data_IF_619505220676
#
_entry.id   IF_619505220676
#
_cell.length_a   1.000
_cell.length_b   1.000
_cell.length_c   1.000
_cell.angle_alpha   90.00
_cell.angle_beta   90.00
_cell.angle_gamma   90.00
#
_symmetry.space_group_name_H-M   'P 1'
#
loop_
_entity.id
_entity.type
_entity.pdbx_description
1 polymer ?
#
# COMPACT_ATOMS: atom_id res chain seq x y z
N UNK A 1 -14.20 6.77 -91.41
CA UNK A 1 -14.25 5.78 -90.59
C UNK A 1 -13.24 5.85 -89.58
N UNK A 2 -13.44 6.55 -88.65
CA UNK A 2 -12.32 6.55 -87.38
C UNK A 2 -12.26 6.02 -86.41
N UNK A 3 -11.58 5.08 -86.02
CA UNK A 3 -11.81 4.00 -85.06
C UNK A 3 -11.43 4.98 -83.66
N UNK A 4 -12.67 5.21 -82.38
CA UNK A 4 -12.04 5.49 -81.21
C UNK A 4 -11.13 4.86 -80.41
N UNK A 5 -10.30 5.00 -79.83
CA UNK A 5 -10.06 4.32 -78.40
C UNK A 5 -10.23 4.74 -77.36
N UNK A 6 -10.85 4.06 -76.65
CA UNK A 6 -11.03 4.45 -75.45
C UNK A 6 -10.27 4.44 -74.25
N UNK A 7 -10.07 5.79 -73.94
CA UNK A 7 -9.01 5.80 -72.68
C UNK A 7 -9.47 5.28 -71.45
N UNK A 8 -8.53 4.11 -70.49
CA UNK A 8 -8.84 3.75 -69.43
C UNK A 8 -8.55 4.47 -68.28
N UNK A 9 -8.74 5.18 -68.11
CA UNK A 9 -8.31 6.09 -66.58
C UNK A 9 -8.71 5.28 -65.27
N UNK A 10 -7.90 4.30 -64.82
CA UNK A 10 -7.97 4.07 -64.01
C UNK A 10 -7.71 4.90 -62.25
N UNK A 11 -8.06 5.70 -62.17
CA UNK A 11 -7.47 6.56 -60.65
C UNK A 11 -7.47 5.83 -59.52
N UNK A 12 -5.90 4.91 -59.41
CA UNK A 12 -5.65 4.75 -57.94
C UNK A 12 -5.65 5.48 -57.10
N UNK A 13 -6.01 5.75 -56.33
CA UNK A 13 -6.52 6.66 -55.06
C UNK A 13 -5.17 5.25 -53.82
N UNK A 14 -3.96 5.34 -54.13
CA UNK A 14 -3.49 5.31 -52.98
C UNK A 14 -3.57 6.02 -51.60
N UNK A 15 -4.60 5.25 -51.31
CA UNK A 15 -4.83 5.11 -49.50
C UNK A 15 -3.40 5.16 -48.75
N UNK A 16 -2.34 5.18 -49.09
CA UNK A 16 -1.25 5.09 -47.74
C UNK A 16 -1.83 5.53 -46.63
N UNK A 17 -2.38 4.53 -46.16
CA UNK A 17 -2.46 3.99 -44.18
C UNK A 17 -0.99 4.25 -43.85
N UNK A 18 -0.46 5.93 -43.46
CA UNK A 18 0.63 5.76 -42.79
C UNK A 18 -0.12 5.27 -41.51
N UNK A 19 0.27 3.86 -41.20
CA UNK A 19 0.11 3.49 -40.37
C UNK A 19 1.41 4.08 -38.91
N UNK A 20 1.05 4.68 -38.14
CA UNK A 20 2.07 5.72 -37.24
C UNK A 20 2.41 4.86 -36.03
N UNK A 21 3.53 5.07 -36.39
CA UNK A 21 4.13 3.98 -35.43
C UNK A 21 3.92 4.05 -34.30
N UNK A 22 3.61 2.79 -33.74
CA UNK A 22 2.92 2.58 -31.71
C UNK A 22 4.04 3.31 -31.34
N UNK A 23 4.36 4.53 -30.62
CA UNK A 23 5.19 5.09 -29.79
C UNK A 23 5.02 4.91 -28.00
N UNK A 24 5.97 4.61 -27.57
CA UNK A 24 6.48 4.95 -26.16
C UNK A 24 6.62 5.65 -25.72
N UNK A 25 5.98 6.90 -24.96
CA UNK A 25 5.69 8.14 -23.95
C UNK A 25 7.34 8.16 -23.81
N UNK A 26 8.07 8.78 -24.07
CA UNK A 26 9.39 9.87 -23.14
C UNK A 26 9.34 10.20 -22.20
N UNK A 27 9.37 9.72 -20.50
CA UNK A 27 9.66 10.38 -19.49
C UNK A 27 10.65 10.25 -18.78
N UNK A 28 10.57 10.62 -17.46
CA UNK A 28 12.02 11.00 -16.90
C UNK A 28 12.31 9.86 -15.96
N UNK A 29 11.29 8.62 -15.91
CA UNK A 29 10.85 7.38 -15.30
C UNK A 29 10.02 6.71 -15.83
N UNK A 30 10.17 5.06 -16.16
CA UNK A 30 9.34 4.17 -15.89
C UNK A 30 8.41 4.34 -14.78
N UNK A 31 8.50 4.33 -13.62
CA UNK A 31 7.75 3.86 -13.00
C UNK A 31 7.61 5.11 -11.42
N UNK A 32 7.04 5.76 -11.15
CA UNK A 32 7.04 6.37 -9.98
C UNK A 32 6.13 6.01 -8.73
N UNK A 33 6.41 5.59 -7.93
CA UNK A 33 6.13 4.90 -6.54
C UNK A 33 5.87 6.13 -5.22
N UNK A 34 4.30 6.29 -5.32
CA UNK A 34 3.79 6.86 -4.10
C UNK A 34 4.09 6.75 -2.86
N UNK A 35 5.08 6.89 -1.95
CA UNK A 35 4.85 6.04 -0.31
C UNK A 35 5.88 5.39 -0.28
N UNK A 36 6.52 5.45 0.61
CA UNK A 36 7.94 4.67 1.28
C UNK A 36 8.02 3.68 2.32
N UNK A 37 6.57 3.57 2.68
CA UNK A 37 5.89 2.31 3.28
C UNK A 37 6.80 0.96 3.37
N UNK A 38 6.22 -0.18 3.39
CA UNK A 38 6.58 -1.63 3.31
C UNK A 38 6.24 -1.73 1.95
N UNK A 39 4.99 -1.49 1.05
CA UNK A 39 4.40 -1.46 0.20
C UNK A 39 5.58 -1.16 -1.12
N UNK A 40 5.11 0.49 -0.73
CA UNK A 40 6.66 0.86 -1.48
C UNK A 40 7.26 1.01 -2.12
N UNK A 41 8.38 0.44 -1.14
CA UNK A 41 9.32 0.15 -1.14
C UNK A 41 9.83 -1.51 -1.75
N UNK A 42 8.95 -2.38 -1.56
CA UNK A 42 8.76 -3.52 -2.23
C UNK A 42 8.08 -3.70 -3.75
N UNK A 43 7.70 -2.35 -3.83
CA UNK A 43 7.61 -2.32 -5.60
C UNK A 43 8.70 -1.43 -5.97
N UNK A 44 8.87 -0.92 -5.45
CA UNK A 44 10.55 0.10 -6.05
C UNK A 44 11.39 -1.23 -6.10
N UNK A 45 11.79 -1.73 -5.65
CA UNK A 45 12.20 -2.99 -5.08
C UNK A 45 12.38 -3.74 -6.79
N UNK A 46 11.27 -4.39 -6.88
CA UNK A 46 10.55 -5.08 -7.69
C UNK A 46 10.72 -4.66 -8.98
N UNK A 47 10.90 -3.56 -9.38
CA UNK A 47 10.60 -2.60 -11.00
C UNK A 47 12.38 -2.37 -10.66
N UNK A 48 13.00 -2.12 -9.91
CA UNK A 48 14.40 -2.00 -10.14
C UNK A 48 15.02 -2.87 -10.22
N UNK A 49 15.11 -3.87 -9.78
CA UNK A 49 15.42 -5.24 -9.78
C UNK A 49 15.54 -5.82 -11.69
N UNK A 50 14.04 -5.39 -12.10
CA UNK A 50 14.16 -5.18 -13.75
C UNK A 50 14.52 -4.28 -14.54
N UNK A 51 15.26 -3.34 -13.80
CA UNK A 51 15.83 -2.25 -14.78
C UNK A 51 15.42 -1.21 -15.12
N UNK A 52 14.10 -1.11 -14.53
CA UNK A 52 12.98 0.00 -14.52
C UNK A 52 13.66 1.55 -13.92
N UNK A 53 13.44 2.19 -14.45
CA UNK A 53 13.78 3.95 -14.35
C UNK A 53 13.06 4.02 -13.14
N UNK A 54 12.80 4.08 -11.52
CA UNK A 54 11.82 4.28 -11.00
C UNK A 54 12.54 5.59 -9.58
N UNK A 55 11.17 6.45 -9.39
CA UNK A 55 11.53 7.10 -8.72
C UNK A 55 10.44 6.60 -7.47
N UNK A 56 10.79 7.31 -6.14
CA UNK A 56 10.14 7.11 -5.11
C UNK A 56 9.62 7.88 -4.12
N UNK A 57 8.67 8.79 -4.14
CA UNK A 57 8.17 9.86 -3.35
C UNK A 57 7.81 9.66 -2.38
N UNK A 58 8.40 9.93 -1.35
CA UNK A 58 7.81 9.49 0.35
C UNK A 58 7.79 10.48 1.36
N UNK A 59 6.23 10.94 1.77
CA UNK A 59 6.07 11.99 3.01
C UNK A 59 6.86 11.55 4.23
N UNK A 60 7.13 10.48 4.45
CA UNK A 60 7.85 10.08 5.52
C UNK A 60 6.96 9.71 6.43
N UNK A 61 5.61 9.74 6.35
CA UNK A 61 4.49 9.30 7.15
C UNK A 61 3.75 7.74 7.17
N UNK A 62 4.00 6.96 7.85
CA UNK A 62 3.41 6.08 8.38
C UNK A 62 2.63 5.41 9.38
N UNK A 63 1.26 4.62 9.32
CA UNK A 63 0.62 4.36 9.62
C UNK A 63 1.36 3.50 10.67
N UNK A 64 2.25 2.78 11.24
CA UNK A 64 3.04 2.22 11.94
C UNK A 64 3.93 3.12 12.54
N UNK A 65 4.18 3.95 11.93
CA UNK A 65 5.20 5.01 12.94
C UNK A 65 4.79 5.16 14.38
N UNK A 66 4.06 5.15 14.98
CA UNK A 66 3.86 5.10 16.15
C UNK A 66 4.11 3.76 17.48
N UNK A 67 4.16 2.63 16.97
CA UNK A 67 4.58 1.19 16.96
C UNK A 67 6.07 1.41 17.63
N UNK A 68 6.22 0.73 18.52
CA UNK A 68 7.66 0.38 19.24
C UNK A 68 8.61 -0.06 17.85
N UNK A 69 8.29 -1.80 18.12
CA UNK A 69 8.21 -2.54 17.05
C UNK A 69 7.61 -3.16 16.16
N UNK A 70 7.52 -3.68 15.15
CA UNK A 70 6.89 -4.66 13.92
C UNK A 70 6.97 -6.00 13.96
N UNK A 71 5.93 -6.73 14.29
CA UNK A 71 6.12 -8.48 14.67
C UNK A 71 5.81 -9.24 12.66
N UNK A 72 5.78 -10.15 13.08
CA UNK A 72 5.36 -11.21 12.38
C UNK A 72 6.10 -10.20 10.61
N UNK A 73 6.98 -10.43 10.55
CA UNK A 73 7.60 -9.92 9.65
C UNK A 73 8.80 -10.69 9.33
N UNK A 74 9.39 -12.19 8.61
CA UNK A 74 10.12 -12.94 8.49
C UNK A 74 11.20 -12.71 8.70
N UNK A 75 12.27 -12.31 9.59
CA UNK A 75 13.45 -11.92 9.32
C UNK A 75 13.91 -10.71 10.34
N UNK A 76 12.80 -9.63 10.63
CA UNK A 76 12.58 -8.73 10.59
C UNK A 76 11.64 -8.59 12.34
N UNK A 77 11.77 -9.79 12.74
CA UNK A 77 10.77 -9.45 14.07
C UNK A 77 10.71 -8.99 15.24
N UNK A 78 10.15 -8.22 15.45
CA UNK A 78 10.58 -7.47 16.94
C UNK A 78 11.55 -5.77 16.37
N UNK A 79 11.40 -5.62 15.20
CA UNK A 79 12.04 -4.46 14.22
C UNK A 79 11.76 -3.30 14.40
N UNK A 80 11.93 -2.08 15.22
CA UNK A 80 11.38 -0.68 14.93
C UNK A 80 11.05 -0.64 13.42
N UNK A 81 9.92 -0.18 13.11
CA UNK A 81 9.54 0.12 12.18
C UNK A 81 10.77 1.46 11.07
N UNK A 82 11.03 1.88 11.68
CA UNK A 82 11.69 3.07 11.10
C UNK A 82 13.74 2.21 10.81
N UNK A 83 13.59 1.01 11.35
CA UNK A 83 14.97 0.35 11.09
C UNK A 83 14.96 -0.36 9.90
N UNK A 84 13.67 -0.89 9.27
CA UNK A 84 13.33 -1.73 8.45
C UNK A 84 12.85 -1.09 7.07
N UNK A 85 12.68 0.07 7.04
CA UNK A 85 12.35 1.12 6.16
C UNK A 85 14.03 1.33 5.87
N UNK A 86 14.66 2.22 6.52
CA UNK A 86 16.29 2.20 6.33
C UNK A 86 17.03 1.48 5.87
N UNK A 87 16.97 0.21 6.73
CA UNK A 87 17.40 -1.16 5.73
C UNK A 87 17.08 -1.66 4.31
N UNK A 88 15.73 -1.50 4.36
CA UNK A 88 15.31 -1.69 2.83
C UNK A 88 15.50 -0.45 1.96
N UNK A 89 15.59 0.60 2.07
CA UNK A 89 16.69 1.73 0.91
C UNK A 89 17.90 1.80 0.76
N UNK A 90 18.51 0.96 1.94
CA UNK A 90 19.89 0.87 1.68
C UNK A 90 20.08 -0.07 0.49
N UNK A 91 19.40 -1.45 0.82
CA UNK A 91 19.65 -2.43 0.11
C UNK A 91 18.75 -2.13 -1.69
N UNK A 92 17.79 -1.05 -1.45
CA UNK A 92 17.39 -0.94 -2.80
C UNK A 92 18.04 -0.02 -3.63
N UNK A 93 18.84 0.69 -2.67
CA UNK A 93 19.89 2.14 -3.52
C UNK A 93 20.97 1.58 -4.13
N UNK A 94 21.51 -0.30 -4.33
CA UNK A 94 22.32 -1.00 -5.15
C UNK A 94 21.52 -0.95 -6.52
N UNK A 95 20.55 -0.77 -6.82
CA UNK A 95 19.97 -0.34 -7.85
C UNK A 95 20.46 0.70 -8.65
N UNK A 96 21.24 0.73 -9.45
CA UNK A 96 21.32 1.88 -10.23
C UNK A 96 20.18 2.86 -10.72
N UNK A 97 18.89 2.18 -11.07
CA UNK A 97 17.71 2.85 -11.56
C UNK A 97 16.63 3.22 -10.42
N UNK A 98 16.93 2.82 -9.35
CA UNK A 98 15.89 3.35 -8.02
C UNK A 98 16.57 4.71 -7.55
N UNK A 99 15.73 5.70 -7.64
CA UNK A 99 16.03 7.11 -6.85
C UNK A 99 14.79 7.29 -5.71
N UNK A 100 15.11 7.79 -4.65
CA UNK A 100 14.43 8.55 -3.68
C UNK A 100 14.21 9.98 -3.74
N UNK A 101 13.08 10.03 -3.50
CA UNK A 101 13.15 11.71 -2.93
C UNK A 101 11.67 11.53 -1.42
N UNK A 102 12.37 12.54 -0.81
CA UNK A 102 11.11 12.93 0.78
C UNK A 102 10.39 14.03 0.48
N UNK A 103 8.95 14.14 -0.19
CA UNK A 103 7.95 14.88 -0.38
C UNK A 103 7.32 14.33 -0.53
N UNK A 104 5.83 15.43 -0.34
CA UNK A 104 4.62 15.22 -0.46
C UNK A 104 4.22 15.00 -1.59
N UNK A 105 3.19 13.69 -2.53
CA UNK A 105 2.66 14.55 -4.13
C UNK A 105 0.78 14.89 -3.74
N UNK A 106 1.39 15.85 -4.55
CA UNK A 106 -0.19 16.98 -4.51
C UNK A 106 -1.10 16.25 -5.46
N UNK A 107 -0.78 16.30 -7.24
CA UNK A 107 -1.00 15.82 -7.93
C UNK A 107 -0.39 15.13 -8.85
N UNK A 108 -1.37 14.39 -9.61
CA UNK A 108 -1.26 13.13 -10.52
C UNK A 108 -2.06 13.51 -11.76
N UNK A 109 -1.38 14.11 -12.90
CA UNK A 109 -2.29 14.15 -14.07
C UNK A 109 -1.84 13.50 -15.25
N UNK A 110 -2.70 12.94 -16.16
CA UNK A 110 -2.40 11.68 -16.99
C UNK A 110 -2.45 13.33 -18.27
N UNK A 111 -1.47 12.74 -18.82
CA UNK A 111 -1.30 13.79 -20.40
C UNK A 111 -1.29 12.14 -21.53
N UNK A 112 -1.09 13.02 -22.79
CA UNK A 112 -0.83 12.55 -23.89
C UNK A 112 0.33 12.12 -24.71
N UNK A 113 0.78 11.25 -24.76
CA UNK A 113 2.17 11.41 -25.62
C UNK A 113 2.54 9.84 -25.89
N UNK A 114 2.29 9.77 -27.35
CA UNK A 114 2.65 8.59 -28.03
C UNK A 114 0.64 7.76 -27.79
N UNK A 115 0.74 6.36 -27.76
CA UNK A 115 -0.29 5.73 -27.68
C UNK A 115 -0.38 4.96 -26.63
N UNK A 116 -0.03 4.84 -25.15
CA UNK A 116 0.02 4.52 -23.93
C UNK A 116 0.02 5.77 -23.19
N UNK A 117 -0.21 5.07 -21.55
CA UNK A 117 -0.43 5.95 -20.94
C UNK A 117 0.90 6.52 -20.19
N UNK A 118 0.70 8.38 -19.71
CA UNK A 118 1.96 9.38 -19.08
C UNK A 118 1.39 9.92 -18.63
N UNK A 119 2.28 10.15 -17.22
CA UNK A 119 1.66 11.17 -16.26
C UNK A 119 2.71 11.72 -15.50
N UNK A 120 2.13 13.57 -15.42
CA UNK A 120 3.10 14.49 -14.28
C UNK A 120 2.48 14.36 -13.30
N UNK A 121 3.05 14.14 -12.45
CA UNK A 121 3.48 14.31 -10.77
C UNK A 121 3.96 15.40 -10.68
N UNK A 122 3.59 15.99 -9.54
CA UNK A 122 4.15 17.28 -8.79
C UNK A 122 3.85 17.27 -7.31
N UNK A 123 4.94 17.26 -6.48
CA UNK A 123 5.24 17.20 -5.46
C UNK A 123 5.01 18.48 -4.78
N UNK A 124 4.58 18.53 -3.19
CA UNK A 124 4.63 19.67 -2.53
C UNK A 124 5.79 20.55 -2.55
N UNK A 125 6.39 20.97 -2.97
CA UNK A 125 7.21 22.12 -3.56
C UNK A 125 7.43 22.57 -5.00
N UNK A 126 6.29 22.15 -5.73
CA UNK A 126 6.30 22.35 -7.13
C UNK A 126 7.07 21.67 -7.97
N UNK A 127 7.61 21.33 -7.64
CA UNK A 127 8.52 20.29 -8.38
C UNK A 127 8.02 18.82 -9.75
N UNK A 128 7.53 19.05 -11.03
CA UNK A 128 7.42 18.20 -11.71
C UNK A 128 8.00 16.95 -12.27
N UNK A 129 7.84 15.61 -12.08
CA UNK A 129 8.34 14.82 -13.02
C UNK A 129 7.34 14.02 -14.11
N UNK A 130 7.78 13.30 -15.05
CA UNK A 130 7.38 12.41 -15.54
C UNK A 130 7.20 11.39 -16.10
N UNK A 131 6.11 9.74 -15.64
CA UNK A 131 6.33 8.56 -15.46
C UNK A 131 5.57 8.07 -16.54
N UNK A 132 5.20 6.98 -17.29
CA UNK A 132 4.56 5.70 -17.79
C UNK A 132 3.55 5.39 -16.49
N UNK A 133 4.46 5.06 -15.78
CA UNK A 133 3.13 4.31 -14.75
C UNK A 133 3.01 4.79 -13.50
N UNK A 134 2.30 4.61 -12.41
CA UNK A 134 2.14 5.01 -10.85
C UNK A 134 2.27 3.93 -10.30
N UNK A 135 2.33 3.94 -9.29
CA UNK A 135 2.13 2.73 -8.03
C UNK A 135 1.95 3.64 -6.94
N UNK A 136 0.63 3.73 -6.46
CA UNK A 136 0.32 4.60 -5.29
C UNK A 136 0.04 3.49 -3.74
N UNK A 137 1.15 3.73 -3.35
CA UNK A 137 1.21 2.76 -1.80
C UNK A 137 0.61 4.21 -0.78
N UNK A 138 -0.18 4.98 -0.59
CA UNK A 138 -0.03 6.00 0.31
C UNK A 138 -0.57 5.62 1.58
N UNK A 139 -1.13 4.00 1.76
CA UNK A 139 -1.59 3.66 2.83
C UNK A 139 -3.10 4.62 3.44
N UNK A 140 -3.11 3.84 4.77
CA UNK A 140 -4.49 4.50 5.54
C UNK A 140 -4.48 5.24 6.72
N UNK A 141 -4.73 5.84 7.30
CA UNK A 141 -4.50 6.27 9.22
C UNK A 141 -5.74 6.16 9.56
N UNK A 142 -5.77 5.61 10.77
CA UNK A 142 -6.81 5.21 11.82
C UNK A 142 -7.59 6.96 12.45
N UNK A 143 -9.23 6.84 12.36
CA UNK A 143 -9.73 7.80 12.83
C UNK A 143 -9.89 7.73 14.64
N UNK A 144 -8.68 7.76 15.40
CA UNK A 144 -8.87 8.15 16.90
C UNK A 144 -9.70 9.06 17.23
N UNK A 145 -10.84 8.75 18.46
CA UNK A 145 -11.23 9.51 18.74
C UNK A 145 -10.82 10.33 19.86
N UNK A 146 -11.50 11.72 19.97
CA UNK A 146 -10.87 12.92 20.41
C UNK A 146 -10.61 12.41 22.50
N UNK A 147 -10.64 11.07 22.76
CA UNK A 147 -10.52 11.01 24.32
C UNK A 147 -9.23 10.77 24.44
N UNK A 148 -9.34 11.96 25.89
CA UNK A 148 -7.88 12.06 26.21
C UNK A 148 -7.01 10.61 26.90
N UNK A 149 -5.75 10.82 26.11
CA UNK A 149 -4.99 9.62 26.80
C UNK A 149 -4.80 8.83 25.89
N UNK A 150 -5.98 8.57 24.69
CA UNK A 150 -6.03 7.69 23.65
C UNK A 150 -4.86 7.76 22.46
N UNK A 151 -4.31 9.00 22.32
CA UNK A 151 -3.63 9.16 21.27
C UNK A 151 -1.97 8.80 21.71
N UNK A 152 -2.01 9.29 22.92
CA UNK A 152 -0.61 8.97 23.80
C UNK A 152 -0.54 7.17 23.72
N UNK A 153 -1.25 6.79 24.19
CA UNK A 153 -1.26 5.19 23.98
C UNK A 153 -0.96 4.21 22.99
N UNK A 154 -2.01 5.03 21.83
CA UNK A 154 -1.14 4.52 20.56
C UNK A 154 -0.23 3.77 20.09
N UNK A 155 -0.52 2.38 19.61
CA UNK A 155 0.93 2.00 19.25
C UNK A 155 1.86 1.48 20.09
N UNK A 156 1.28 1.88 21.37
CA UNK A 156 1.64 1.66 22.79
C UNK A 156 1.45 0.75 24.06
N UNK A 157 0.80 -0.14 23.70
CA UNK A 157 -0.42 -1.13 24.57
C UNK A 157 -1.54 -0.47 24.11
N UNK A 158 -1.94 0.03 23.32
CA UNK A 158 -3.48 0.53 22.59
C UNK A 158 -3.59 0.32 21.24
N UNK A 159 -3.74 -1.04 20.87
CA UNK A 159 -3.47 -1.69 19.25
C UNK A 159 -4.39 -1.95 18.58
N UNK A 160 -4.64 -2.34 18.03
CA UNK A 160 -5.91 -2.85 17.02
C UNK A 160 -5.85 -4.03 16.19
N UNK A 161 -4.44 -4.40 16.26
CA UNK A 161 -4.12 -5.86 15.89
C UNK A 161 -3.62 -7.04 16.40
N UNK A 162 -4.10 -7.99 16.81
CA UNK A 162 -3.41 -9.14 17.63
C UNK A 162 -2.13 -9.72 17.62
N UNK A 163 -2.33 -9.97 15.94
CA UNK A 163 -0.84 -10.29 15.33
C UNK A 163 0.23 -9.41 15.61
N UNK A 164 -0.22 -8.10 15.92
CA UNK A 164 1.41 -6.99 15.49
C UNK A 164 1.72 -6.99 16.97
N UNK A 165 0.64 -6.80 17.83
CA UNK A 165 1.31 -6.37 19.37
C UNK A 165 0.60 -7.46 20.29
N UNK A 166 -0.23 -8.45 19.96
CA UNK A 166 -0.92 -9.19 21.10
C UNK A 166 0.53 -10.04 21.74
N UNK A 167 1.31 -10.40 21.29
CA UNK A 167 1.98 -11.66 22.24
C UNK A 167 2.77 -10.89 23.43
N UNK A 168 3.24 -9.98 22.92
CA UNK A 168 4.08 -8.70 23.52
C UNK A 168 3.29 -8.62 25.15
N UNK A 169 2.00 -8.93 24.79
CA UNK A 169 1.01 -8.08 25.56
C UNK A 169 0.72 -8.98 26.72
N UNK A 170 0.63 -10.79 26.09
CA UNK A 170 -0.05 -12.19 26.29
C UNK A 170 0.15 -12.22 28.13
N UNK A 171 -1.00 -12.42 28.39
CA UNK A 171 -0.87 -13.15 29.91
C UNK A 171 -1.40 -11.85 31.36
N UNK A 172 -1.38 -10.99 30.74
CA UNK A 172 -1.59 -9.42 31.52
C UNK A 172 -3.18 -9.37 31.63
N UNK A 173 -3.72 -8.50 32.26
CA UNK A 173 -4.80 -8.10 32.53
C UNK A 173 -5.53 -7.28 30.90
N UNK A 174 -6.44 -7.49 30.04
CA UNK A 174 -6.69 -7.26 28.52
C UNK A 174 -8.22 -6.46 29.10
N UNK A 175 -8.08 -5.56 28.01
CA UNK A 175 -9.31 -4.83 27.62
C UNK A 175 -9.66 -4.91 26.24
N UNK A 176 -10.62 -4.67 25.89
CA UNK A 176 -11.70 -4.87 24.47
C UNK A 176 -12.43 -3.29 25.01
N UNK A 177 -12.33 -2.21 23.85
CA UNK A 177 -12.94 -0.79 23.61
C UNK A 177 -13.81 -1.12 22.17
N UNK A 178 -14.64 -1.31 22.36
CA UNK A 178 -15.62 -1.19 20.89
C UNK A 178 -17.28 -1.07 20.98
N UNK A 179 -18.15 -1.46 19.90
CA UNK A 179 -19.40 -1.55 20.47
C UNK A 179 -19.98 -3.37 20.73
N UNK A 180 -20.92 -3.84 21.51
CA UNK A 180 -21.56 -4.69 21.68
C UNK A 180 -21.18 -5.68 20.70
N UNK A 181 -21.38 -5.43 19.58
CA UNK A 181 -21.58 -6.15 18.47
C UNK A 181 -20.41 -6.84 17.64
N UNK A 182 -19.10 -5.84 18.64
CA UNK A 182 -17.57 -6.72 18.18
C UNK A 182 -17.23 -7.50 18.66
N UNK A 183 -17.24 -7.49 20.20
CA UNK A 183 -16.95 -8.12 21.59
C UNK A 183 -16.44 -9.06 21.26
N UNK A 184 -17.35 -10.27 20.54
CA UNK A 184 -17.39 -11.70 20.37
C UNK A 184 -15.92 -12.03 19.35
N UNK A 185 -16.17 -11.51 18.31
CA UNK A 185 -15.18 -11.56 17.35
C UNK A 185 -13.46 -11.12 18.36
N UNK A 186 -13.74 -9.86 18.56
CA UNK A 186 -12.40 -9.56 19.40
C UNK A 186 -11.52 -10.75 20.05
N UNK A 187 -12.78 -11.32 21.29
CA UNK A 187 -12.44 -12.85 21.86
C UNK A 187 -12.03 -13.65 21.39
N UNK A 188 -13.01 -14.02 19.68
CA UNK A 188 -12.17 -15.29 18.77
C UNK A 188 -10.70 -14.97 18.59
N UNK A 189 -10.33 -13.74 18.73
CA UNK A 189 -9.12 -13.36 18.43
C UNK A 189 -7.89 -13.26 18.56
N UNK A 190 -8.62 -13.40 20.47
CA UNK A 190 -7.48 -13.40 21.33
C UNK A 190 -7.29 -13.85 22.42
N UNK A 191 -8.51 -14.54 22.56
CA UNK A 191 -8.45 -15.79 23.94
C UNK A 191 -7.11 -16.39 24.02
N UNK A 192 -6.47 -16.64 22.67
CA UNK A 192 -5.22 -17.73 23.12
C UNK A 192 -4.08 -16.58 23.77
N UNK A 193 -4.34 -15.47 24.20
CA UNK A 193 -3.46 -14.61 24.54
C UNK A 193 -3.78 -13.86 26.08
N UNK A 194 -5.01 -14.01 26.10
CA UNK A 194 -5.63 -12.96 27.41
C UNK A 194 -6.53 -14.24 27.61
N UNK A 195 -6.60 -13.98 29.59
CA UNK A 195 -7.32 -15.14 30.11
C UNK A 195 -8.07 -14.29 31.35
N UNK A 196 -7.82 -12.66 31.37
CA UNK A 196 -8.39 -12.06 32.04
C UNK A 196 -8.86 -10.31 31.37
N UNK A 197 -10.55 -10.69 30.83
CA UNK A 197 -10.82 -9.93 29.77
C UNK A 197 -12.01 -9.21 30.18
N UNK A 198 -12.07 -7.84 29.90
CA UNK A 198 -13.42 -6.60 30.00
C UNK A 198 -13.25 -6.02 28.60
N UNK A 199 -14.61 -6.28 28.13
CA UNK A 199 -15.17 -6.04 27.74
C UNK A 199 -16.03 -4.20 27.24
N UNK A 200 -14.98 -3.19 27.35
CA UNK A 200 -15.55 -1.82 27.75
C UNK A 200 -16.40 -1.03 26.51
N UNK A 201 -17.64 -1.40 26.49
CA UNK A 201 -18.54 -1.32 25.45
C UNK A 201 -19.55 0.18 25.21
N UNK A 202 -19.05 1.35 26.58
CA UNK A 202 -19.27 2.53 25.93
C UNK A 202 -20.47 2.97 25.71
N UNK A 203 -21.26 2.29 26.51
CA UNK A 203 -22.84 2.53 26.31
C UNK A 203 -23.61 1.76 25.38
N UNK A 204 -23.04 1.04 24.41
CA UNK A 204 -23.39 -0.12 23.59
C UNK A 204 -24.42 -1.17 23.92
N UNK A 205 -24.09 -0.79 24.99
CA UNK A 205 -25.44 -2.21 25.56
C UNK A 205 -26.53 -2.38 25.84
N UNK A 206 -27.58 -1.86 24.51
CA UNK A 206 -29.01 -1.37 25.09
C UNK A 206 -29.76 -2.93 24.75
N UNK A 207 -30.97 -2.73 24.74
CA UNK A 207 -31.94 -3.28 23.79
C UNK A 207 -31.49 -3.95 22.43
N UNK A 208 -31.40 -2.67 21.34
CA UNK A 208 -30.91 -3.00 20.38
C UNK A 208 -30.04 -3.00 19.75
N UNK A 209 -28.71 -2.93 20.78
CA UNK A 209 -27.41 -3.04 20.82
C UNK A 209 -27.35 -4.56 20.60
N UNK A 210 -27.83 -4.97 22.23
CA UNK A 210 -28.21 -6.82 22.30
C UNK A 210 -28.73 -7.42 20.89
N UNK A 211 -29.93 -6.92 20.49
CA UNK A 211 -30.42 -7.54 19.47
C UNK A 211 -30.03 -7.71 18.03
N UNK A 212 -28.68 -6.29 17.68
CA UNK A 212 -27.74 -6.54 16.62
C UNK A 212 -27.11 -7.43 16.76
N UNK A 213 -25.99 -7.31 18.18
CA UNK A 213 -25.30 -8.86 18.59
C UNK A 213 -25.92 -10.09 18.74
N UNK A 214 -26.82 -10.30 18.85
CA UNK A 214 -27.73 -11.24 18.51
C UNK A 214 -28.11 -12.16 17.25
N UNK A 215 -28.53 -10.97 16.47
CA UNK A 215 -28.56 -11.27 14.96
C UNK A 215 -27.34 -11.40 14.31
N UNK A 216 -26.08 -11.25 14.94
CA UNK A 216 -24.95 -12.03 14.23
C UNK A 216 -24.58 -13.26 14.64
N UNK A 217 -24.39 -13.21 16.15
CA UNK A 217 -24.60 -14.36 16.70
C UNK A 217 -25.15 -14.65 17.94
N UNK A 218 -25.88 -15.76 17.96
CA UNK A 218 -27.36 -15.96 18.63
C UNK A 218 -26.97 -16.10 20.11
N UNK A 219 -25.96 -16.78 20.11
CA UNK A 219 -25.21 -17.35 21.45
C UNK A 219 -23.93 -16.38 22.03
N UNK A 220 -24.27 -15.15 21.53
CA UNK A 220 -23.28 -14.32 21.62
C UNK A 220 -22.57 -14.33 23.62
N UNK A 221 -23.51 -14.21 24.29
CA UNK A 221 -23.41 -13.73 26.20
C UNK A 221 -22.94 -14.96 26.30
N UNK A 222 -23.82 -16.37 26.01
CA UNK A 222 -23.02 -17.43 26.61
C UNK A 222 -21.43 -17.81 25.87
N UNK A 223 -21.29 -17.41 24.99
CA UNK A 223 -20.20 -17.53 24.37
C UNK A 223 -19.02 -16.91 25.55
N UNK A 224 -19.20 -15.09 25.28
CA UNK A 224 -18.64 -14.43 26.23
C UNK A 224 -17.96 -15.06 27.52
N UNK A 225 -19.43 -15.51 28.31
CA UNK A 225 -19.34 -15.81 29.31
C UNK A 225 -18.07 -17.26 29.66
N UNK A 226 -18.08 -17.99 28.67
CA UNK A 226 -17.39 -19.36 28.30
C UNK A 226 -16.37 -18.68 28.33
N UNK A 227 -15.41 -17.81 27.85
CA UNK A 227 -14.42 -17.26 28.32
C UNK A 227 -13.98 -15.94 29.02
N UNK A 228 -14.90 -16.31 29.88
CA UNK A 228 -14.62 -15.00 31.58
C UNK A 228 -14.52 -13.72 31.12
N UNK A 229 -15.01 -13.63 30.20
CA UNK A 229 -15.03 -12.28 29.26
C UNK A 229 -16.11 -11.13 30.12
N UNK A 230 -16.10 -10.27 30.81
CA UNK A 230 -16.57 -9.52 31.75
C UNK A 230 -17.18 -8.21 30.57
N UNK A 231 -18.53 -7.84 30.79
CA UNK A 231 -19.07 -6.55 29.86
C UNK A 231 -19.18 -5.55 31.01
N UNK A 232 -18.15 -4.06 30.21
CA UNK A 232 -18.54 -2.87 31.19
C UNK A 232 -19.30 -1.92 30.22
N UNK A 233 -20.89 -1.65 30.57
CA UNK A 233 -21.04 -0.74 29.53
C UNK A 233 -21.10 0.75 30.46
N UNK A 234 -20.06 0.96 31.14
CA UNK A 234 -19.70 2.34 31.27
C UNK A 234 -19.13 3.24 30.30
N UNK A 235 -19.58 4.59 29.82
CA UNK A 235 -19.11 5.63 29.44
C UNK A 235 -17.94 5.56 29.51
N UNK A 236 -16.54 5.57 28.84
CA UNK A 236 -14.91 5.98 29.23
C UNK A 236 -14.74 6.97 28.43
N UNK A 237 -14.27 8.25 29.72
CA UNK A 237 -14.17 9.60 29.65
C UNK A 237 -12.52 10.01 29.47
N UNK A 238 -12.04 8.97 29.91
CA UNK A 238 -10.24 9.32 29.73
C UNK A 238 -9.69 8.23 30.19
N UNK A 239 -8.20 7.93 29.59
CA UNK A 239 -7.17 6.53 29.72
C UNK A 239 -6.16 7.42 30.33
N UNK A 240 -5.96 7.05 31.46
CA UNK A 240 -4.14 7.45 31.92
C UNK A 240 -3.26 6.97 31.39
N UNK A 241 -2.53 6.98 31.48
CA UNK A 241 -1.34 5.95 30.82
C UNK A 241 -0.24 6.13 32.27
N UNK A 242 -0.30 4.65 33.33
CA UNK A 242 0.82 4.84 34.60
C UNK A 242 1.97 3.98 34.29
N UNK A 243 1.97 3.28 33.28
CA UNK A 243 3.17 2.41 32.90
C UNK A 243 3.73 2.44 31.62
N UNK A 244 4.86 2.56 31.34
CA UNK A 244 5.44 2.37 29.62
C UNK A 244 6.46 0.83 29.41
N UNK A 245 5.63 0.37 28.82
CA UNK A 245 6.02 -1.11 28.38
C UNK A 245 7.27 -0.99 27.53
N UNK A 246 7.69 0.35 27.17
CA UNK A 246 9.13 0.68 26.61
C UNK A 246 10.14 0.98 27.26
N UNK A 247 10.01 0.92 28.58
CA UNK A 247 11.18 0.93 29.56
C UNK A 247 10.65 0.05 30.66
N UNK A 248 9.40 -0.59 30.64
CA UNK A 248 9.18 -1.68 31.94
C UNK A 248 9.14 -3.01 30.86
N UNK A 249 10.19 -3.44 30.72
CA UNK A 249 10.12 -4.85 29.77
C UNK A 249 11.00 -6.00 30.63
N UNK A 250 10.67 -7.11 29.90
CA UNK A 250 11.52 -8.19 30.39
C UNK A 250 12.91 -8.03 29.79
N UNK A 251 13.74 -8.27 30.95
CA UNK A 251 15.55 -8.42 30.21
C UNK A 251 15.83 -8.97 29.42
N UNK A 252 15.41 -9.64 28.82
CA UNK A 252 16.06 -11.04 27.91
C UNK A 252 14.46 -11.43 27.08
N UNK A 253 13.18 -10.78 27.64
CA UNK A 253 11.82 -11.29 27.13
C UNK A 253 11.24 -10.01 25.57
N UNK A 254 10.43 -10.80 25.26
CA UNK A 254 9.64 -9.74 24.58
C UNK A 254 8.34 -9.19 25.20
N UNK A 255 8.07 -9.28 26.39
CA UNK A 255 7.16 -8.83 27.25
C UNK A 255 7.11 -7.15 27.94
N UNK A 256 6.48 -6.78 27.30
CA UNK A 256 5.69 -5.14 27.01
C UNK A 256 4.94 -5.02 28.40
N UNK A 257 5.33 -4.07 29.55
CA UNK A 257 4.60 -3.98 30.72
C UNK A 257 3.81 -2.36 30.43
N UNK A 258 2.69 -2.37 29.51
CA UNK A 258 2.33 -1.28 29.45
C UNK A 258 1.20 -1.22 31.14
N UNK A 259 0.68 0.00 31.25
CA UNK A 259 -0.76 0.05 31.83
C UNK A 259 -1.61 1.49 32.20
N UNK A 260 -2.53 1.05 31.81
CA UNK A 260 -3.83 1.93 31.76
C UNK A 260 -4.82 2.22 32.46
N UNK A 261 -4.90 3.45 33.33
CA UNK A 261 -6.05 3.69 33.96
C UNK A 261 -7.27 4.05 33.41
N UNK A 262 -8.52 3.85 32.80
CA UNK A 262 -9.43 4.17 32.08
C UNK A 262 -10.55 4.42 33.33
N UNK A 263 -10.81 5.73 32.82
CA UNK A 263 -11.96 6.47 33.88
C UNK A 263 -13.37 6.69 33.15
N UNK A 264 -13.82 6.60 33.86
CA UNK A 264 -15.90 6.55 33.70
C UNK A 264 -16.28 7.34 33.85
N UNK A 265 -17.86 7.39 32.96
CA UNK A 265 -18.94 8.79 33.60
C UNK A 265 -19.23 8.26 35.02
N UNK A 266 -19.29 7.55 35.50
CA UNK A 266 -19.63 6.75 36.80
C UNK A 266 -18.90 5.74 37.24
N UNK A 267 -18.63 5.43 38.64
CA UNK A 267 -17.92 4.79 39.51
C UNK A 267 -16.65 4.68 39.66
N UNK A 268 -15.56 3.39 40.24
CA UNK A 268 -13.93 4.08 40.35
C UNK A 268 -13.56 3.72 38.51
N UNK A 269 -12.78 3.92 38.84
CA UNK A 269 -11.43 3.29 37.18
C UNK A 269 -10.85 1.93 37.08
N UNK A 270 -10.85 1.65 36.21
CA UNK A 270 -10.27 0.75 36.29
C UNK A 270 -9.02 -0.16 35.43
N UNK A 271 -8.15 -0.57 35.78
CA UNK A 271 -7.02 -0.83 35.02
C UNK A 271 -6.98 -1.90 34.09
N UNK A 272 -6.08 -1.39 33.11
CA UNK A 272 -5.50 -2.54 32.34
C UNK A 272 -4.49 -2.56 31.88
N UNK A 273 -3.42 -3.70 31.35
CA UNK A 273 -2.50 -3.57 30.27
C UNK A 273 -1.70 -3.19 28.84
N UNK A 274 -3.23 -3.80 28.08
CA UNK A 274 -3.06 -3.67 27.55
C UNK A 274 -4.77 -3.48 26.53
N UNK A 275 -4.97 -2.60 25.92
CA UNK A 275 -6.29 -2.40 25.31
C UNK A 275 -6.35 -2.65 23.66
N UNK A 276 -7.09 -3.35 22.93
CA UNK A 276 -7.55 -3.67 21.80
C UNK A 276 -9.00 -2.75 21.28
N UNK A 277 -8.52 -2.04 20.72
CA UNK A 277 -9.75 -1.06 19.67
C UNK A 277 -9.99 -1.21 18.11
N UNK A 278 -11.15 -1.42 17.71
CA UNK A 278 -11.27 -0.83 15.94
C UNK A 278 -12.01 0.22 15.61
N UNK A 279 -11.10 0.90 14.79
CA UNK A 279 -11.56 2.87 14.70
C UNK A 279 -11.76 2.87 13.20
N UNK A 280 -12.48 3.59 12.56
CA UNK A 280 -12.34 3.53 11.62
C UNK A 280 -10.82 4.13 10.56
N UNK A 281 -11.11 3.51 9.33
CA UNK A 281 -9.47 3.98 8.88
C UNK A 281 -10.17 4.92 7.27
N UNK A 282 -9.20 5.78 7.14
CA UNK A 282 -9.57 6.27 6.02
C UNK A 282 -7.95 6.90 5.16
N UNK A 283 -7.90 7.08 4.27
CA UNK A 283 -7.17 7.19 2.67
C UNK A 283 -6.16 8.42 3.51
N UNK A 284 -5.09 8.19 3.71
CA UNK A 284 -4.30 9.31 4.13
C UNK A 284 -3.95 10.26 3.22
N UNK A 285 -4.15 9.92 1.56
CA UNK A 285 -3.94 10.87 0.60
C UNK A 285 -4.89 10.82 0.09
N UNK A 286 -5.25 12.54 -0.53
CA UNK A 286 -6.56 12.86 -1.06
C UNK A 286 -5.99 12.65 -3.06
N UNK A 287 -5.14 11.86 -3.16
CA UNK A 287 -5.15 11.77 -4.53
C UNK A 287 -5.74 10.61 -5.04
N UNK A 288 -6.30 9.48 -4.49
CA UNK A 288 -7.69 8.78 -5.11
C UNK A 288 -8.72 9.71 -5.42
N UNK A 289 -8.99 10.47 -4.53
CA UNK A 289 -10.26 11.41 -5.19
C UNK A 289 -9.96 12.06 -5.98
N UNK A 290 -9.02 12.70 -6.24
CA UNK A 290 -8.38 13.86 -7.44
C UNK A 290 -8.08 13.37 -8.81
N UNK A 291 -7.84 12.02 -8.62
CA UNK A 291 -7.90 11.47 -9.57
C UNK A 291 -9.17 10.72 -10.24
N UNK A 292 -10.19 10.51 -9.44
CA UNK A 292 -11.30 9.84 -9.94
C UNK A 292 -11.20 8.45 -9.69
N UNK A 293 -10.69 7.75 -8.92
CA UNK A 293 -10.55 6.53 -8.97
C UNK A 293 -11.79 5.62 -8.32
N UNK A 294 -11.57 4.74 -8.79
CA UNK A 294 -13.03 4.20 -8.19
C UNK A 294 -12.90 3.57 -6.80
N UNK A 295 -13.35 3.49 -6.07
CA UNK A 295 -13.11 2.88 -4.41
C UNK A 295 -14.56 1.94 -4.52
N UNK A 296 -13.77 1.07 -3.46
CA UNK A 296 -15.09 0.07 -2.17
C UNK A 296 -14.72 0.31 -1.47
N UNK A 297 -15.74 0.94 -0.50
CA UNK A 297 -15.77 1.91 0.87
C UNK A 297 -14.65 2.61 0.91
N UNK A 298 -14.09 2.81 1.70
CA UNK A 298 -12.69 3.95 2.16
C UNK A 298 -11.45 3.17 1.39
N UNK A 299 -11.26 2.53 0.42
CA UNK A 299 -10.02 1.46 -0.37
C UNK A 299 -10.09 1.76 -1.67
N UNK A 300 -8.86 1.80 -2.52
CA UNK A 300 -9.23 2.23 -3.78
C UNK A 300 -9.03 0.87 -4.63
N UNK A 301 -10.22 0.76 -5.32
CA UNK A 301 -10.78 -0.23 -6.16
C UNK A 301 -9.99 -0.99 -7.30
N UNK A 302 -9.05 -2.39 -6.84
CA UNK A 302 -8.52 -2.61 -7.27
C UNK A 302 -8.64 -4.22 -7.89
N UNK A 303 -8.49 -4.49 -9.14
CA UNK A 303 -8.37 -5.69 -9.70
C UNK A 303 -7.20 -6.71 -8.88
N UNK A 304 -7.02 -7.73 -9.52
CA UNK A 304 -6.34 -8.79 -8.42
C UNK A 304 -4.75 -8.35 -9.29
N UNK A 305 -4.33 -7.74 -10.12
CA UNK A 305 -3.19 -7.33 -10.95
C UNK A 305 -3.17 -5.73 -9.96
N UNK A 306 -3.42 -5.65 -9.12
CA UNK A 306 -3.28 -4.54 -8.48
C UNK A 306 -3.99 -3.08 -9.48
N UNK A 307 -4.17 -3.38 -10.61
CA UNK A 307 -5.03 -2.22 -11.21
C UNK A 307 -6.02 -1.18 -10.85
N UNK A 308 -6.03 -0.16 -10.68
CA UNK A 308 -7.48 0.87 -10.35
C UNK A 308 -7.81 1.22 -11.80
N UNK A 309 -9.24 1.92 -11.67
CA UNK A 309 -9.79 2.65 -12.72
C UNK A 309 -9.18 3.59 -13.82
N UNK A 310 -7.91 3.56 -13.46
CA UNK A 310 -7.29 4.81 -14.48
C UNK A 310 -5.85 3.92 -14.64
N UNK A 311 -6.20 3.44 -16.13
CA UNK A 311 -5.10 3.07 -16.76
C UNK A 311 -3.63 3.68 -16.67
N UNK A 312 -2.52 2.22 -16.60
CA UNK A 312 -1.45 2.75 -16.08
C UNK A 312 -0.93 3.18 -14.42
N UNK A 313 -1.84 3.16 -13.90
CA UNK A 313 -2.45 3.46 -12.42
C UNK A 313 -2.37 2.50 -11.08
N UNK A 314 -1.42 1.85 -10.15
CA UNK A 314 -2.38 0.64 -9.59
C UNK A 314 -1.73 1.11 -8.30
N UNK A 315 -2.74 0.39 -7.45
CA UNK A 315 -2.48 0.77 -5.97
C UNK A 315 -2.40 -0.37 -5.08
N UNK A 316 -1.74 -0.43 -4.24
CA UNK A 316 -1.25 -1.47 -3.24
C UNK A 316 -1.08 -0.97 -1.79
N UNK A 317 -0.82 -2.15 -0.76
CA UNK A 317 -0.91 -1.97 0.69
C UNK A 317 -2.05 -1.63 1.44
N UNK A 318 -2.15 -0.80 2.36
CA UNK A 318 -3.12 -0.73 2.74
C UNK A 318 -4.42 0.41 2.11
N UNK A 319 -3.76 1.18 1.08
CA UNK A 319 -4.92 1.46 0.41
C UNK A 319 -5.61 1.46 -0.53
N UNK A 320 -5.10 -0.34 -0.69
CA UNK A 320 -6.21 -0.46 -2.14
C UNK A 320 -7.22 -1.55 -1.29
N UNK A 321 -8.37 -2.19 -1.86
CA UNK A 321 -8.88 -3.45 -1.78
C UNK A 321 -8.49 -5.13 -2.02
N UNK A 322 -7.43 -5.19 -1.70
CA UNK A 322 -7.36 -6.48 -2.05
C UNK A 322 -6.92 -7.13 -0.77
N UNK A 323 -7.43 -6.83 0.67
CA UNK A 323 -8.05 -7.30 1.66
C UNK A 323 -6.91 -7.56 2.42
N UNK A 324 -6.82 -7.39 3.94
CA UNK A 324 -5.80 -7.41 4.85
C UNK A 324 -5.24 -6.03 4.81
N UNK A 325 -4.35 -5.35 6.18
CA UNK A 325 -3.65 -4.76 6.64
C UNK A 325 -2.62 -5.13 7.36
N UNK A 326 -1.81 -5.36 6.64
CA UNK A 326 -0.87 -5.87 7.86
C UNK A 326 1.17 -5.56 7.16
N UNK A 327 1.79 -5.55 7.04
CA UNK A 327 2.83 -5.68 6.56
C UNK A 327 3.35 -6.69 5.56
N UNK A 328 3.72 -7.98 5.90
CA UNK A 328 3.71 -9.23 4.82
C UNK A 328 2.98 -8.87 3.41
N UNK A 329 1.74 -8.50 3.97
CA UNK A 329 0.10 -8.44 2.56
C UNK A 329 0.54 -7.07 1.78
N UNK A 330 1.39 -6.07 2.35
CA UNK A 330 1.83 -4.71 2.02
C UNK A 330 2.91 -5.12 0.90
N UNK A 331 4.06 -5.62 1.84
CA UNK A 331 5.51 -6.14 0.58
C UNK A 331 4.69 -6.92 -0.45
N UNK A 332 3.97 -8.38 -0.19
CA UNK A 332 3.26 -8.60 -1.26
C UNK A 332 2.41 -7.92 -2.44
N UNK A 333 1.55 -7.05 -2.11
CA UNK A 333 0.76 -6.06 -2.86
C UNK A 333 2.02 -5.16 -3.53
N UNK A 334 2.80 -4.92 -3.25
CA UNK A 334 3.77 -4.35 -4.23
C UNK A 334 4.75 -4.88 -4.72
N UNK A 335 5.35 -6.21 -4.98
CA UNK A 335 5.86 -6.84 -5.52
C UNK A 335 4.65 -7.55 -6.57
N UNK A 336 3.43 -7.81 -6.34
CA UNK A 336 3.20 -7.88 -7.30
C UNK A 336 2.17 -6.78 -8.33
N UNK A 337 1.95 -5.49 -7.99
CA UNK A 337 1.80 -4.49 -9.05
C UNK A 337 3.39 -4.62 -9.43
N UNK A 338 4.80 -4.50 -9.24
CA UNK A 338 5.92 -4.59 -10.24
C UNK A 338 5.80 -5.08 -11.38
N UNK A 339 5.33 -6.99 -10.66
CA UNK A 339 5.30 -7.81 -11.72
C UNK A 339 4.85 -6.99 -13.24
N UNK A 340 3.01 -6.93 -12.62
CA UNK A 340 2.30 -6.71 -13.63
C UNK A 340 2.46 -4.90 -14.06
N UNK A 341 3.16 -4.18 -13.75
CA UNK A 341 3.60 -3.33 -13.96
C UNK A 341 5.00 -3.40 -15.08
N UNK A 342 5.90 -4.19 -14.66
CA UNK A 342 6.66 -4.71 -15.55
C UNK A 342 6.48 -5.43 -16.89
N UNK A 343 5.52 -6.30 -16.75
CA UNK A 343 5.20 -6.46 -18.27
C UNK A 343 3.99 -6.37 -18.98
N UNK A 344 3.30 -5.22 -17.98
CA UNK A 344 2.83 -4.39 -19.13
C UNK A 344 3.39 -3.44 -19.97
N UNK A 345 4.65 -2.58 -19.44
CA UNK A 345 5.71 -2.01 -20.08
C UNK A 345 6.09 -2.60 -21.65
N UNK A 346 6.62 -3.79 -21.18
CA UNK A 346 7.19 -4.57 -21.99
C UNK A 346 6.37 -5.16 -22.75
N UNK A 347 5.05 -5.37 -23.09
CA UNK A 347 4.26 -5.24 -23.81
C UNK A 347 4.02 -4.05 -24.88
N UNK A 348 3.94 -3.14 -24.05
CA UNK A 348 3.79 -1.79 -24.55
C UNK A 348 4.88 -1.42 -25.72
N UNK A 349 5.97 -1.96 -25.26
CA UNK A 349 7.31 -1.69 -25.80
C UNK A 349 7.56 -2.65 -27.53
N UNK A 350 7.30 -3.88 -26.65
CA UNK A 350 6.97 -4.73 -27.90
C UNK A 350 6.00 -4.55 -28.77
N UNK A 351 5.22 -3.75 -28.89
CA UNK A 351 4.26 -3.43 -29.77
C UNK A 351 4.89 -2.40 -30.57
N UNK A 352 5.43 -1.46 -30.14
CA UNK A 352 6.41 -0.44 -30.35
C UNK A 352 7.70 -0.86 -31.35
N UNK A 353 7.94 -1.81 -30.78
CA UNK A 353 9.56 -2.20 -31.80
C UNK A 353 8.39 -2.69 -33.23
N UNK A 354 7.60 -3.73 -32.98
CA UNK A 354 6.51 -4.30 -34.35
C UNK A 354 6.74 -3.11 -35.34
N UNK A 355 5.64 -1.81 -34.88
CA UNK A 355 5.57 -1.18 -35.11
C UNK A 355 6.26 0.00 -36.43
N UNK A 356 7.78 0.76 -35.67
CA UNK A 356 8.62 0.65 -36.19
C UNK A 356 9.02 0.04 -37.34
N UNK A 357 9.37 -1.22 -37.29
CA UNK A 357 9.76 -2.34 -38.16
C UNK A 357 9.02 -2.37 -39.48
N UNK A 358 7.54 -2.52 -38.97
CA UNK A 358 6.67 -2.40 -40.56
C UNK A 358 6.14 -0.80 -41.06
N UNK A 359 7.25 0.29 -40.67
CA UNK A 359 7.41 1.09 -41.52
C UNK A 359 8.58 1.69 -41.85
N UNK A 360 9.77 0.68 -41.69
CA UNK A 360 11.13 1.02 -42.38
C UNK A 360 11.02 0.36 -43.72
N UNK A 361 11.12 0.67 -44.65
CA UNK A 361 11.71 -0.37 -46.05
C UNK A 361 13.25 -1.46 -45.47
N UNK A 362 13.44 -2.16 -46.61
CA UNK A 362 14.20 -3.59 -46.44
C UNK A 362 15.84 -3.31 -46.30
N UNK A 363 16.23 -1.66 -46.66
CA UNK A 363 17.31 -1.35 -46.54
C UNK A 363 17.69 -0.66 -45.47
N UNK A 364 16.61 -0.04 -44.97
CA UNK A 364 16.87 0.64 -43.46
C UNK A 364 17.16 -0.56 -42.55
N UNK A 365 16.03 -1.58 -42.50
CA UNK A 365 16.13 -2.86 -41.69
C UNK A 365 17.72 -3.41 -41.35
N UNK A 366 18.30 -3.44 -43.08
CA UNK A 366 19.66 -3.57 -42.99
C UNK A 366 20.58 -3.06 -42.53
N UNK A 367 20.51 -1.48 -42.67
CA UNK A 367 21.27 -0.75 -42.20
C UNK A 367 21.35 -0.87 -40.80
N UNK A 368 20.04 -0.86 -39.98
CA UNK A 368 19.91 -1.23 -38.70
C UNK A 368 20.31 -2.46 -38.21
N UNK A 369 20.08 -3.22 -39.04
CA UNK A 369 20.84 -4.96 -37.90
C UNK A 369 22.55 -4.15 -38.23
N UNK A 370 23.21 -3.88 -38.97
CA UNK A 370 24.85 -3.63 -39.46
C UNK A 370 24.92 -2.94 -38.57
N UNK A 371 24.02 -2.07 -37.81
CA UNK A 371 24.70 -1.02 -36.97
C UNK A 371 24.56 -1.80 -35.78
N UNK A 372 23.55 -2.86 -35.29
CA UNK A 372 23.49 -3.55 -33.66
C UNK A 372 24.52 -4.55 -33.57
N UNK A 373 25.18 -4.74 -34.98
CA UNK A 373 26.11 -5.79 -34.79
C UNK A 373 27.44 -5.01 -34.50
N UNK A 374 28.07 -4.17 -35.13
CA UNK A 374 29.06 -3.37 -34.99
C UNK A 374 28.96 -2.64 -33.91
N UNK A 375 27.83 -2.26 -32.98
CA UNK A 375 28.13 -1.75 -31.47
C UNK A 375 27.93 -2.85 -30.36
N UNK A 376 27.57 -4.17 -31.18
CA UNK A 376 27.84 -5.57 -29.97
C UNK A 376 29.49 -6.09 -30.11
N UNK A 377 30.15 -6.03 -31.05
CA UNK A 377 31.41 -5.79 -31.42
C UNK A 377 32.15 -5.06 -31.10
N UNK A 378 31.89 -3.86 -30.74
CA UNK A 378 32.91 -2.56 -30.10
C UNK A 378 33.06 -2.97 -28.61
N UNK A 379 31.80 -3.40 -27.50
CA UNK A 379 31.55 -3.41 -26.27
C UNK A 379 32.22 -5.13 -26.17
N UNK A 380 32.12 -6.17 -27.18
CA UNK A 380 33.67 -7.01 -26.80
C UNK A 380 34.43 -7.26 -26.94
N UNK A 381 34.92 -6.08 -28.16
CA UNK A 381 36.49 -5.53 -28.21
C UNK A 381 37.04 -5.07 -27.07
N UNK A 382 36.55 -4.39 -26.46
CA UNK A 382 36.60 -2.68 -25.05
C UNK A 382 37.41 -3.95 -24.20
N UNK A 383 36.25 -5.27 -23.96
CA UNK A 383 36.52 -6.25 -23.03
C UNK A 383 37.80 -7.05 -23.10
N UNK A 384 38.05 -7.35 -24.51
CA UNK A 384 38.93 -8.04 -24.66
C UNK A 384 40.56 -7.26 -24.76
N UNK A 385 40.26 -6.06 -24.29
CA UNK A 385 41.50 -5.06 -24.21
C UNK A 385 41.86 -5.10 -22.68
N UNK A 386 41.07 -5.35 -22.01
CA UNK A 386 41.05 -5.21 -20.22
C UNK A 386 41.24 -6.21 -19.92
#
# INVERSE_FOLDING_TARGET
MVFIKATFASVFVSLLACATAVEVPNTDYDVIVVGGGPAGLSALSGVSRVRRTALLIDSEEYRNAPTREMHDVIGNDGTPPAAFRTLAREQISKYPTAEFTNETVESIVPFTQGDFSAFTVTDSKGKSYTARKIVLGTGVRDVLPPTPGLQEGWGKGIFWCPWCDGYEHRDQPFGMIGDITDMLGNVLETHTLYTDIIAFVNGSQTADGEARATAKVADWKEQLAAWNTTIDNRTITSIERLEDGGKDREEDGDEQFDKFRLHFTTGEPVERNALIVNFPTVQTSSLPAKMHLDMVGDKINVTSAMRTSQSGVFAIGDANSDGSTNVPHAMFTGKKAAVYVHVEMSREESKSKISKRTGLSHRELEKEAMRAIGDNLDKEWKRAQE
#
